data_IF_556226460653
#
_entry.id   IF_556226460653
#
_cell.length_a   1.000
_cell.length_b   1.000
_cell.length_c   1.000
_cell.angle_alpha   90.00
_cell.angle_beta   90.00
_cell.angle_gamma   90.00
#
_symmetry.space_group_name_H-M   'P 1'
#
loop_
_entity.id
_entity.type
_entity.pdbx_description
1 polymer ?
#
# COMPACT_ATOMS: atom_id res chain seq x y z
N UNK A 1 1.25 -2.08 -3.29
CA UNK A 1 1.69 -3.65 -3.43
C UNK A 1 1.30 -4.87 -2.83
N UNK A 2 1.55 -6.47 -3.08
CA UNK A 2 1.24 -7.44 -3.03
C UNK A 2 2.22 -7.42 -1.80
N UNK A 3 1.79 -8.00 -0.71
CA UNK A 3 2.29 -8.53 0.65
C UNK A 3 2.31 -10.07 0.08
N UNK A 4 3.43 -10.71 0.56
CA UNK A 4 3.73 -12.40 -0.09
C UNK A 4 3.54 -13.12 1.76
N UNK A 5 3.12 -14.81 1.86
CA UNK A 5 3.43 -15.02 2.86
C UNK A 5 4.87 -15.07 3.59
N UNK A 6 5.94 -14.59 3.17
CA UNK A 6 7.23 -14.48 3.60
C UNK A 6 7.64 -13.59 4.78
N UNK A 7 7.88 -13.74 5.52
CA UNK A 7 8.62 -12.92 6.80
C UNK A 7 10.20 -13.19 6.45
N UNK A 8 10.36 -11.64 7.14
CA UNK A 8 11.76 -11.73 7.47
C UNK A 8 12.75 -12.84 8.74
N UNK A 9 13.99 -13.49 8.43
CA UNK A 9 14.37 -14.85 9.20
C UNK A 9 14.73 -13.93 10.50
N UNK A 10 14.15 -14.46 11.60
CA UNK A 10 14.68 -13.75 13.15
C UNK A 10 16.56 -13.40 13.21
N UNK A 11 15.84 -12.02 13.84
CA UNK A 11 17.40 -11.20 13.97
C UNK A 11 17.90 -10.68 12.31
N UNK A 12 17.28 -10.93 11.63
CA UNK A 12 17.83 -10.08 10.43
C UNK A 12 16.73 -8.86 10.03
N UNK A 13 17.39 -7.85 9.74
CA UNK A 13 16.64 -6.22 9.13
C UNK A 13 16.88 -6.54 7.56
N UNK A 14 15.87 -6.43 6.79
CA UNK A 14 15.37 -5.89 5.66
C UNK A 14 15.17 -4.42 5.48
N UNK A 15 16.08 -3.52 4.85
CA UNK A 15 16.26 -2.39 4.25
C UNK A 15 15.66 -2.11 3.01
N UNK A 16 14.31 -1.79 2.27
CA UNK A 16 13.94 -1.77 1.53
C UNK A 16 13.79 -0.49 0.73
N UNK A 17 14.15 -0.17 -0.64
CA UNK A 17 13.62 1.33 -1.00
C UNK A 17 12.82 0.63 -2.55
N UNK A 18 11.49 1.01 -2.05
CA UNK A 18 10.37 1.17 -3.28
C UNK A 18 10.17 2.43 -3.39
N UNK A 19 10.50 2.08 -5.76
CA UNK A 19 10.01 2.90 -6.19
C UNK A 19 8.56 2.61 -6.77
N UNK A 20 7.87 3.70 -7.22
CA UNK A 20 6.77 3.53 -7.78
C UNK A 20 7.07 4.78 -9.00
N UNK A 21 6.75 4.07 -10.59
CA UNK A 21 6.89 5.00 -11.65
C UNK A 21 5.56 5.53 -12.23
N UNK A 22 5.61 6.58 -12.94
CA UNK A 22 4.43 7.38 -13.56
C UNK A 22 3.23 6.17 -14.50
N UNK A 23 2.76 7.15 -14.75
CA UNK A 23 1.39 6.32 -15.95
C UNK A 23 2.00 5.92 -16.81
N UNK A 24 2.19 4.66 -17.21
CA UNK A 24 2.73 4.15 -18.78
C UNK A 24 1.97 5.25 -20.11
N UNK A 25 0.38 4.85 -19.77
CA UNK A 25 -0.35 5.60 -21.16
C UNK A 25 -1.14 6.39 -19.98
N UNK A 26 -1.51 8.05 -20.55
CA UNK A 26 -2.40 8.61 -20.14
C UNK A 26 -3.44 8.99 -21.38
N UNK A 27 -4.32 8.53 -21.24
CA UNK A 27 -5.81 8.79 -22.07
C UNK A 27 -6.11 10.60 -22.48
N UNK A 28 -6.09 10.95 -21.14
CA UNK A 28 -6.33 12.31 -21.38
C UNK A 28 -5.71 13.37 -21.95
N UNK A 29 -4.55 12.94 -22.36
CA UNK A 29 -3.31 13.60 -23.27
C UNK A 29 -3.88 13.43 -24.70
N UNK A 30 -5.09 12.43 -25.33
CA UNK A 30 -5.21 12.02 -26.76
C UNK A 30 -5.18 13.40 -27.45
N UNK A 31 -5.19 13.50 -28.98
CA UNK A 31 -4.44 12.30 -29.32
C UNK A 31 -2.79 12.59 -29.02
N UNK A 32 -2.28 13.37 -27.98
CA UNK A 32 -0.69 12.85 -28.14
C UNK A 32 -0.23 12.05 -26.80
N UNK A 33 -1.02 11.42 -26.33
CA UNK A 33 -0.50 10.17 -25.51
C UNK A 33 0.65 8.95 -25.72
N UNK A 34 0.15 8.75 -26.41
CA UNK A 34 1.45 7.81 -27.43
C UNK A 34 2.79 8.44 -27.27
N UNK A 35 3.01 9.71 -27.54
CA UNK A 35 4.31 10.36 -28.18
C UNK A 35 4.71 10.94 -26.71
N UNK A 36 3.63 11.81 -25.70
CA UNK A 36 3.78 11.22 -24.08
C UNK A 36 4.66 10.46 -23.69
N UNK A 37 4.08 9.01 -23.75
CA UNK A 37 4.07 8.14 -23.23
C UNK A 37 5.76 7.61 -23.67
N UNK A 38 6.12 7.68 -24.90
CA UNK A 38 7.45 7.49 -25.42
C UNK A 38 8.41 8.33 -24.79
N UNK A 39 7.52 9.49 -24.72
CA UNK A 39 8.86 11.21 -24.27
C UNK A 39 9.58 10.74 -22.68
N UNK A 40 7.97 10.68 -22.24
CA UNK A 40 8.33 9.41 -20.85
C UNK A 40 9.10 8.23 -20.16
N UNK A 41 9.59 7.74 -21.58
CA UNK A 41 9.92 6.82 -21.43
C UNK A 41 8.66 5.52 -20.69
N UNK A 42 7.82 5.92 -21.38
CA UNK A 42 6.59 4.44 -20.59
C UNK A 42 6.66 4.93 -19.24
N UNK A 43 6.46 6.37 -18.65
CA UNK A 43 6.59 6.64 -17.27
C UNK A 43 8.00 6.62 -16.45
N UNK A 44 8.51 5.50 -17.19
CA UNK A 44 9.74 5.26 -16.29
C UNK A 44 10.51 6.43 -15.73
N UNK A 45 10.66 7.37 -16.09
CA UNK A 45 11.44 8.96 -16.19
C UNK A 45 11.02 9.44 -15.19
N UNK A 46 9.39 9.58 -14.70
CA UNK A 46 8.66 9.81 -13.36
C UNK A 46 8.69 9.05 -11.97
N UNK A 47 9.41 9.62 -11.61
CA UNK A 47 9.39 9.05 -9.57
C UNK A 47 8.31 9.55 -9.53
N UNK A 48 6.94 8.84 -9.20
CA UNK A 48 5.95 9.22 -8.77
C UNK A 48 5.38 9.22 -7.66
N UNK A 49 6.37 8.03 -6.75
CA UNK A 49 6.34 8.23 -5.04
C UNK A 49 7.62 6.90 -5.07
N UNK A 50 8.30 7.28 -3.75
CA UNK A 50 9.81 6.65 -3.04
C UNK A 50 9.01 6.14 -1.42
N UNK A 51 9.15 5.10 -1.26
CA UNK A 51 9.02 4.00 0.22
C UNK A 51 10.24 3.81 0.46
N UNK A 52 10.57 4.26 1.85
CA UNK A 52 11.67 3.64 2.68
C UNK A 52 10.84 2.79 3.82
N UNK A 53 11.47 1.68 3.70
CA UNK A 53 10.92 0.58 5.01
C UNK A 53 12.36 -0.20 5.36
N UNK A 54 12.18 -0.30 6.99
CA UNK A 54 13.29 -1.34 7.76
C UNK A 54 12.41 -2.39 7.99
N UNK A 55 12.63 -3.39 7.78
CA UNK A 55 11.92 -4.61 8.12
C UNK A 55 12.87 -5.37 9.20
N UNK A 56 12.12 -5.63 10.03
CA UNK A 56 12.81 -6.80 11.21
C UNK A 56 12.06 -8.00 12.14
N UNK A 57 12.63 -9.26 12.01
CA UNK A 57 12.67 -10.38 12.05
C UNK A 57 12.70 -10.49 13.58
N UNK A 58 11.34 -10.76 14.15
CA UNK A 58 11.34 -10.68 15.50
C UNK A 58 11.42 -12.28 15.91
N UNK A 59 11.08 -13.04 15.24
CA UNK A 59 10.87 -14.44 15.03
C UNK A 59 10.60 -14.98 13.62
N UNK A 60 10.71 -16.07 13.21
CA UNK A 60 11.24 -16.38 11.67
C UNK A 60 9.29 -16.42 11.09
N UNK A 61 8.32 -16.02 12.38
CA UNK A 61 6.95 -16.22 11.63
C UNK A 61 6.69 -14.40 11.99
N UNK A 62 7.15 -13.76 12.89
CA UNK A 62 7.11 -12.82 12.77
C UNK A 62 7.95 -11.58 12.87
N UNK A 63 7.00 -10.62 11.78
CA UNK A 63 7.95 -9.19 11.40
C UNK A 63 7.43 -7.96 11.73
N UNK A 64 7.72 -7.05 12.27
CA UNK A 64 7.78 -5.35 12.72
C UNK A 64 8.47 -5.17 11.70
N UNK A 65 7.68 -3.89 10.99
CA UNK A 65 8.41 -2.84 10.30
C UNK A 65 7.75 -1.76 10.07
N UNK A 66 8.89 -0.16 9.83
CA UNK A 66 8.27 1.01 9.78
C UNK A 66 8.93 1.74 8.25
N UNK A 67 8.51 2.80 8.23
CA UNK A 67 8.37 2.90 6.44
C UNK A 67 7.96 4.54 6.84
N UNK A 68 8.43 4.88 5.75
CA UNK A 68 8.29 6.28 5.38
C UNK A 68 7.79 6.47 3.38
N UNK A 69 6.61 6.74 3.51
CA UNK A 69 6.08 7.42 1.96
C UNK A 69 6.15 8.79 1.21
N UNK A 70 6.79 9.43 0.83
CA UNK A 70 6.70 10.64 -0.07
C UNK A 70 5.12 10.87 -0.57
N UNK A 71 4.32 9.89 -0.81
CA UNK A 71 3.04 10.07 -1.07
C UNK A 71 2.58 10.64 0.40
N UNK A 72 1.77 11.72 0.64
CA UNK A 72 1.34 12.41 1.71
C UNK A 72 2.07 12.59 2.50
N UNK A 73 3.22 12.43 2.37
CA UNK A 73 4.51 12.31 3.61
C UNK A 73 4.19 11.39 4.67
N UNK A 74 3.84 10.38 4.57
CA UNK A 74 2.93 9.29 5.21
C UNK A 74 3.99 8.63 6.16
N UNK A 75 4.15 8.27 7.58
CA UNK A 75 4.84 7.42 8.21
C UNK A 75 4.00 5.98 8.55
N UNK A 76 4.36 4.43 7.92
CA UNK A 76 4.09 4.01 8.62
C UNK A 76 4.59 2.81 9.78
N UNK A 77 3.81 1.93 10.35
CA UNK A 77 3.99 1.04 11.13
C UNK A 77 2.97 -0.20 10.95
N UNK A 78 4.35 -1.47 10.95
CA UNK A 78 3.21 -2.32 10.31
C UNK A 78 3.86 -3.67 10.97
N UNK A 79 2.89 -4.80 10.91
CA UNK A 79 3.46 -6.20 11.40
C UNK A 79 2.71 -7.61 10.34
N UNK A 80 3.39 -7.99 10.19
CA UNK A 80 3.18 -9.49 9.84
C UNK A 80 3.54 -10.68 10.88
N UNK A 81 2.22 -11.82 10.38
CA UNK A 81 2.26 -13.08 11.43
C UNK A 81 1.92 -14.01 10.70
N UNK A 82 2.76 -15.06 10.46
CA UNK A 82 2.62 -16.76 9.62
C UNK A 82 2.28 -17.23 10.58
N UNK A 83 1.02 -17.68 11.48
CA UNK A 83 1.09 -18.63 12.09
C UNK A 83 0.60 -20.02 11.64
N UNK A 84 0.68 -19.99 9.88
CA UNK A 84 0.26 -21.36 9.44
C UNK A 84 1.56 -21.32 8.02
N UNK A 85 2.42 -22.33 7.96
CA UNK A 85 3.34 -22.31 6.73
C UNK A 85 3.07 -23.64 6.41
N UNK A 86 2.85 -24.05 5.20
CA UNK A 86 2.53 -25.10 3.93
C UNK A 86 3.92 -25.91 4.01
N UNK A 87 3.66 -27.32 4.50
CA UNK A 87 4.41 -28.54 4.87
C UNK A 87 4.62 -29.30 2.97
N UNK A 88 6.10 -29.73 3.03
CA UNK A 88 6.31 -30.18 1.61
C UNK A 88 5.29 -31.19 1.19
N UNK A 89 5.49 -31.86 2.13
CA UNK A 89 4.44 -33.60 2.35
C UNK A 89 2.92 -33.29 2.33
N UNK A 90 2.65 -32.30 1.89
CA UNK A 90 1.16 -31.25 2.08
C UNK A 90 0.19 -31.67 3.20
N UNK A 91 0.82 -32.19 4.19
CA UNK A 91 0.11 -32.67 5.33
C UNK A 91 -0.94 -31.35 5.93
N UNK A 92 0.13 -29.88 5.63
CA UNK A 92 -0.44 -28.50 5.92
C UNK A 92 -0.17 -28.24 4.13
N UNK A 93 -1.14 -27.76 3.54
CA UNK A 93 -1.55 -27.87 2.32
C UNK A 93 -1.37 -26.47 1.68
N UNK A 94 -1.20 -25.65 2.53
CA UNK A 94 -1.49 -23.86 2.75
C UNK A 94 -0.73 -23.35 3.58
N UNK A 95 -0.27 -22.08 3.72
CA UNK A 95 0.36 -21.18 4.68
C UNK A 95 -0.71 -20.17 4.76
N UNK A 96 -0.71 -19.56 5.78
CA UNK A 96 -1.40 -17.99 5.68
C UNK A 96 -0.44 -17.23 6.83
N UNK A 97 -0.44 -16.39 6.13
CA UNK A 97 -0.29 -14.97 7.13
C UNK A 97 -1.09 -13.21 7.33
N UNK A 98 -1.06 -13.03 7.98
CA UNK A 98 -1.53 -11.71 8.84
C UNK A 98 -0.60 -10.83 8.39
N UNK A 99 -1.11 -9.77 7.84
CA UNK A 99 -0.68 -8.58 7.85
C UNK A 99 -1.33 -7.27 8.16
N UNK A 100 -1.10 -6.21 9.03
CA UNK A 100 -1.55 -5.25 9.62
C UNK A 100 -0.34 -3.83 9.36
N UNK A 101 -1.04 -2.72 9.04
CA UNK A 101 -0.56 -1.25 8.89
C UNK A 101 -1.46 -0.06 9.56
N UNK A 102 -0.69 0.38 10.22
CA UNK A 102 -0.80 1.89 10.49
C UNK A 102 -0.45 3.23 9.74
N UNK A 103 -0.63 3.73 8.85
CA UNK A 103 0.01 4.90 8.32
C UNK A 103 -0.60 6.37 9.02
N UNK A 104 0.33 7.10 9.38
CA UNK A 104 -0.03 8.58 10.27
C UNK A 104 0.56 9.83 8.82
N UNK A 105 -0.36 10.50 8.34
CA UNK A 105 0.21 11.79 7.28
C UNK A 105 0.88 12.59 8.42
N UNK A 106 1.57 13.03 8.27
CA UNK A 106 2.72 14.53 7.97
C UNK A 106 2.61 15.63 7.64
N UNK A 107 2.05 15.01 6.44
CA UNK A 107 1.71 16.67 5.64
C UNK A 107 1.20 17.85 5.99
N UNK A 108 1.45 19.11 5.86
CA UNK A 108 0.86 20.20 6.58
C UNK A 108 -0.29 20.49 6.50
N UNK A 109 -1.14 20.88 7.42
CA UNK A 109 -2.68 20.63 7.06
C UNK A 109 -3.19 21.77 6.14
N UNK A 110 -2.57 22.80 5.83
CA UNK A 110 -3.24 23.34 4.79
C UNK A 110 -2.95 23.03 3.33
N UNK A 111 -2.29 21.96 3.40
CA UNK A 111 -1.41 20.73 2.44
C UNK A 111 -2.88 19.63 2.08
N UNK A 112 -3.01 19.37 3.62
CA UNK A 112 -4.01 18.12 3.32
C UNK A 112 -5.20 18.22 3.45
N UNK A 113 -5.97 19.81 3.89
CA UNK A 113 -7.15 20.42 3.74
C UNK A 113 -7.65 21.23 2.41
N UNK A 114 -6.62 21.43 1.29
CA UNK A 114 -6.25 22.23 0.43
C UNK A 114 -7.69 22.02 -0.31
N UNK A 115 -8.88 23.21 -0.98
CA UNK A 115 -10.00 22.70 -1.48
C UNK A 115 -10.49 22.12 -0.96
N UNK A 116 -10.98 22.54 0.58
CA UNK A 116 -11.84 22.08 0.99
C UNK A 116 -12.52 23.58 1.94
N UNK A 117 -13.64 23.41 2.49
CA UNK A 117 -14.28 25.00 2.67
C UNK A 117 -13.66 24.88 4.09
N UNK A 118 -13.64 26.66 4.35
CA UNK A 118 -12.42 27.30 5.44
C UNK A 118 -13.21 26.76 6.94
N UNK A 119 -14.87 26.40 7.09
CA UNK A 119 -15.32 26.02 8.04
C UNK A 119 -14.99 24.70 8.31
N UNK A 120 -14.94 24.15 7.96
CA UNK A 120 -14.40 22.29 8.12
C UNK A 120 -13.41 22.20 9.26
N UNK A 121 -13.78 21.07 10.13
CA UNK A 121 -13.53 21.07 11.30
C UNK A 121 -12.31 19.69 11.09
N UNK A 122 -10.96 20.37 11.49
CA UNK A 122 -9.84 19.60 11.62
C UNK A 122 -9.33 18.27 12.48
N UNK A 123 -9.15 17.77 12.07
CA UNK A 123 -9.20 16.43 13.13
C UNK A 123 -7.66 15.45 12.93
N UNK A 124 -6.85 15.23 13.51
CA UNK A 124 -5.46 14.71 13.81
C UNK A 124 -6.16 13.27 13.24
N UNK A 125 -7.31 12.43 13.70
CA UNK A 125 -7.70 11.39 13.21
C UNK A 125 -7.65 11.32 11.49
N UNK A 126 -8.04 12.40 10.86
CA UNK A 126 -8.11 12.70 9.56
C UNK A 126 -6.85 11.80 8.91
N UNK A 127 -5.33 12.17 9.84
CA UNK A 127 -4.32 11.88 9.34
C UNK A 127 -4.00 10.37 9.37
N UNK A 128 -4.88 9.42 10.15
CA UNK A 128 -4.80 8.09 10.05
C UNK A 128 -5.02 7.46 9.33
N UNK A 129 -4.92 6.20 8.90
CA UNK A 129 -5.28 5.26 7.76
C UNK A 129 -4.70 4.07 8.07
N UNK A 130 -5.49 2.35 8.43
CA UNK A 130 -5.40 1.58 9.01
C UNK A 130 -5.96 0.80 7.63
N UNK A 131 -4.58 -0.10 7.30
CA UNK A 131 -4.95 -1.51 5.98
C UNK A 131 -4.72 -2.60 6.97
N UNK A 132 -5.50 -3.71 6.37
CA UNK A 132 -5.10 -5.31 7.26
C UNK A 132 -5.19 -6.31 6.00
N UNK A 133 -4.41 -7.46 6.13
CA UNK A 133 -4.41 -8.47 4.76
C UNK A 133 -4.24 -9.53 5.37
N UNK A 134 -5.48 -10.48 5.07
CA UNK A 134 -5.17 -11.87 4.81
C UNK A 134 -4.41 -12.42 4.05
N UNK A 135 -3.77 -12.99 4.08
CA UNK A 135 -2.68 -13.94 3.16
C UNK A 135 -3.04 -15.63 2.90
N UNK A 136 -3.16 -16.03 2.06
CA UNK A 136 -3.38 -17.29 2.31
C UNK A 136 -3.16 -17.73 0.68
N UNK A 137 -1.66 -18.59 0.79
CA UNK A 137 -1.17 -19.11 -0.49
C UNK A 137 -0.47 -20.46 -0.08
N UNK A 138 -0.55 -21.13 -1.48
CA UNK A 138 -0.55 -22.69 -1.55
C UNK A 138 0.45 -22.74 -2.98
N UNK A 139 1.15 -23.47 -2.58
CA UNK A 139 2.54 -23.76 -3.48
C UNK A 139 2.00 -25.23 -3.98
N UNK A 140 1.12 -25.25 -5.30
CA UNK A 140 0.73 -26.44 -5.65
C UNK A 140 1.52 -27.31 -6.54
N UNK A 141 2.56 -26.58 -7.35
CA UNK A 141 3.62 -27.82 -7.55
C UNK A 141 5.13 -26.43 -7.53
N UNK A 142 5.99 -27.18 -8.31
CA UNK A 142 7.44 -26.43 -8.30
C UNK A 142 7.42 -25.11 -9.06
N UNK A 143 6.50 -25.29 -10.11
CA UNK A 143 6.34 -23.90 -10.67
C UNK A 143 4.85 -23.26 -11.49
N UNK A 144 4.24 -23.87 -9.92
CA UNK A 144 2.55 -22.77 -9.74
C UNK A 144 2.52 -22.83 -7.95
N UNK A 145 2.34 -21.79 -7.95
CA UNK A 145 1.64 -21.33 -6.55
C UNK A 145 0.14 -20.33 -6.97
N UNK A 146 -0.27 -20.24 -5.92
CA UNK A 146 -1.64 -19.50 -5.84
C UNK A 146 -1.52 -18.61 -4.75
N UNK A 147 -1.99 -17.87 -4.38
CA UNK A 147 -2.23 -16.57 -3.69
C UNK A 147 -3.11 -15.71 -3.31
N UNK A 148 -4.26 -15.64 -2.63
CA UNK A 148 -5.08 -14.99 -1.96
C UNK A 148 -5.21 -13.84 -1.05
N UNK A 149 -5.42 -12.65 -1.61
CA UNK A 149 -5.15 -11.70 -0.30
C UNK A 149 -6.16 -10.93 -0.28
N UNK A 150 -7.25 -11.36 0.51
CA UNK A 150 -8.19 -10.28 1.14
C UNK A 150 -7.42 -8.90 1.71
N UNK A 151 -8.07 -8.11 1.54
CA UNK A 151 -7.75 -7.26 2.47
C UNK A 151 -8.53 -5.77 2.20
N UNK A 152 -8.32 -5.20 3.61
CA UNK A 152 -9.54 -4.00 3.80
C UNK A 152 -8.23 -2.86 4.32
N UNK A 153 -8.64 -1.50 3.88
CA UNK A 153 -7.92 -0.27 4.06
C UNK A 153 -9.44 0.87 4.30
N UNK A 154 -8.79 1.54 5.55
CA UNK A 154 -9.72 2.52 6.01
C UNK A 154 -8.77 3.48 6.18
N UNK A 155 -9.55 4.58 5.48
CA UNK A 155 -8.99 6.29 5.64
C UNK A 155 -9.85 6.99 6.53
N UNK A 156 -9.45 7.49 7.46
CA UNK A 156 -10.41 8.49 8.28
C UNK A 156 -10.46 9.96 7.79
N UNK A 157 -9.86 10.48 6.52
CA UNK A 157 -9.98 11.65 5.51
C UNK A 157 -9.92 11.02 3.98
N UNK A 158 -11.00 11.58 3.23
CA UNK A 158 -11.32 11.26 1.83
C UNK A 158 -11.32 12.38 1.73
N UNK A 159 -10.63 13.47 0.60
CA UNK A 159 -11.26 14.34 -0.51
C UNK A 159 -12.63 14.11 -0.98
N UNK A 160 -13.35 14.37 -1.08
CA UNK A 160 -14.64 14.72 -1.83
C UNK A 160 -13.82 15.10 -2.99
N UNK A 161 -13.70 14.83 -4.52
CA UNK A 161 -13.75 15.87 -5.38
C UNK A 161 -14.85 15.75 -5.92
N UNK A 162 -15.01 17.27 -6.42
CA UNK A 162 -16.74 17.91 -6.50
C UNK A 162 -16.43 17.89 -7.72
N UNK A 163 -17.07 16.78 -8.10
CA UNK A 163 -17.66 16.47 -9.73
C UNK A 163 -18.33 17.61 -9.79
N UNK A 164 -18.63 18.09 -10.87
CA UNK A 164 -19.25 19.65 -11.65
C UNK A 164 -20.83 19.50 -11.34
N UNK A 165 -21.52 18.36 -11.20
CA UNK A 165 -22.86 17.92 -11.01
C UNK A 165 -22.94 17.83 -9.30
N UNK A 166 -23.04 18.86 -8.47
CA UNK A 166 -23.55 19.13 -6.83
C UNK A 166 -24.61 17.89 -6.43
N UNK A 167 -23.73 16.40 -6.70
CA UNK A 167 -24.27 15.60 -5.75
C UNK A 167 -22.75 15.06 -4.98
N UNK A 168 -23.03 14.96 -4.05
CA UNK A 168 -21.56 13.78 -2.86
C UNK A 168 -22.14 12.73 -2.64
N UNK A 169 -21.20 12.27 -3.71
CA UNK A 169 -21.58 10.68 -3.38
C UNK A 169 -20.34 10.44 -2.71
N UNK A 170 -21.20 10.30 -1.38
CA UNK A 170 -19.90 9.07 0.20
C UNK A 170 -19.84 7.78 -0.87
N UNK A 171 -18.33 8.00 -1.33
CA UNK A 171 -17.60 6.81 -1.71
C UNK A 171 -17.25 6.15 -0.04
N UNK A 172 -17.82 5.56 0.61
CA UNK A 172 -17.50 4.16 1.39
C UNK A 172 -16.97 3.60 0.46
N UNK A 173 -15.97 3.54 -0.08
CA UNK A 173 -14.75 2.57 -1.25
C UNK A 173 -14.92 0.81 -0.31
N UNK A 174 -15.33 0.23 -1.05
CA UNK A 174 -15.63 -1.55 -0.61
C UNK A 174 -13.94 -1.95 -1.37
#
# INVERSE_FOLDING_TARGET
NAHTIETVKKKHLDFRISHRFGNVYNSALEPNALNEAAHTYFGFDNASDIRWSFDYGVTDNLTIGIGRSRYRETYDGSIKWRPLTQTEDFHIPLSIAVFADIGYTSMKTDQLYAGIQKDFETDELHRVNYFAQVIVASKLTEWLSIEFLPSYLHRNFIKQSINASNKAEDTNGL
#
